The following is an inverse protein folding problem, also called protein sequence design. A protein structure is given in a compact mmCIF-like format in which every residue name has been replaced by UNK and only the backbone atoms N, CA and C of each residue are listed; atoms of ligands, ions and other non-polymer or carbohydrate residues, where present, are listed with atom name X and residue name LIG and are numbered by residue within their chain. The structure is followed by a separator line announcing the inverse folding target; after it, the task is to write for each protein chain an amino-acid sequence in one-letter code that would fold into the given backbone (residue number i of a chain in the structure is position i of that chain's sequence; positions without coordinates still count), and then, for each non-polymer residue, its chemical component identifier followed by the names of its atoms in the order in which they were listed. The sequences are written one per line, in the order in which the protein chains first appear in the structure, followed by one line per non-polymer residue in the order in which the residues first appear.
data_IF_928851960737
#
_entry.id   IF_928851960737
#
_cell.length_a   1.000
_cell.length_b   1.000
_cell.length_c   1.000
_cell.angle_alpha   90.00
_cell.angle_beta   90.00
_cell.angle_gamma   90.00
#
_symmetry.space_group_name_H-M   'P 1'
#
loop_
_entity.id
_entity.type
_entity.pdbx_description
1 polymer ?
#
# COMPACT_ATOMS: atom_id res chain seq x y z
N UNK A 1 -1.66 7.23 7.24
CA UNK A 1 -3.02 6.81 8.02
C UNK A 1 -4.32 6.29 7.17
N UNK A 2 -4.35 6.12 5.90
CA UNK A 2 -5.48 5.28 4.88
C UNK A 2 -5.11 4.44 4.89
N UNK A 3 -3.65 4.38 4.39
CA UNK A 3 -3.03 2.45 4.08
C UNK A 3 -3.18 1.75 5.55
N UNK A 4 -3.29 2.27 6.47
CA UNK A 4 -2.57 2.01 8.17
C UNK A 4 -4.25 1.02 8.10
N UNK A 5 -5.20 2.29 7.94
CA UNK A 5 -6.59 1.50 8.35
C UNK A 5 -7.34 0.46 7.57
N UNK A 6 -6.94 0.58 5.94
CA UNK A 6 -7.03 -0.09 4.77
C UNK A 6 -6.38 -1.79 5.14
N UNK A 7 -4.94 -1.36 5.17
CA UNK A 7 -4.18 -2.52 5.04
C UNK A 7 -4.78 -3.31 6.44
N UNK A 8 -4.84 -2.81 7.59
CA UNK A 8 -5.51 -3.31 8.82
C UNK A 8 -6.87 -4.03 9.09
N UNK A 9 -7.80 -3.59 7.95
CA UNK A 9 -9.00 -4.12 7.57
C UNK A 9 -8.55 -5.77 6.95
N UNK A 10 -7.97 -5.48 6.06
CA UNK A 10 -7.72 -6.49 4.84
C UNK A 10 -6.32 -7.85 5.29
N UNK A 11 -6.14 -7.52 6.40
CA UNK A 11 -5.27 -7.90 6.98
C UNK A 11 -5.93 -8.92 8.18
N UNK A 12 -6.89 -8.42 8.81
CA UNK A 12 -8.15 -9.07 9.53
C UNK A 12 -8.69 -9.89 8.92
N UNK A 13 -9.10 -9.27 7.80
CA UNK A 13 -10.79 -9.97 6.80
C UNK A 13 -9.97 -11.40 5.96
N UNK A 14 -8.68 -11.23 5.88
CA UNK A 14 -8.12 -12.29 5.07
C UNK A 14 -8.23 -13.87 6.14
N UNK A 15 -8.54 -13.74 7.20
CA UNK A 15 -8.49 -15.09 8.01
C UNK A 15 -6.97 -15.50 7.87
N UNK A 16 -5.79 -14.99 7.39
CA UNK A 16 -4.78 -15.76 7.64
C UNK A 16 -4.02 -15.18 8.59
N UNK A 17 -3.39 -16.76 9.17
CA UNK A 17 -2.74 -16.78 10.40
C UNK A 17 -1.55 -15.97 9.89
N UNK A 18 -0.73 -16.00 9.05
CA UNK A 18 0.81 -15.74 9.02
C UNK A 18 0.51 -14.13 8.75
N UNK A 19 -0.54 -13.90 7.82
CA UNK A 19 -0.71 -12.44 8.23
C UNK A 19 -0.80 -11.53 9.66
N UNK A 20 0.32 -11.15 10.33
CA UNK A 20 0.03 -10.72 11.35
C UNK A 20 -0.63 -8.80 11.23
N UNK A 21 -1.88 -8.51 11.59
CA UNK A 21 -2.37 -7.60 11.07
C UNK A 21 -1.76 -6.02 11.88
N UNK A 22 -0.63 -6.23 13.06
CA UNK A 22 -0.18 -5.09 13.22
C UNK A 22 1.74 -4.98 12.50
N UNK A 23 1.92 -6.14 11.83
CA UNK A 23 3.30 -5.92 10.71
C UNK A 23 2.62 -5.21 9.81
N UNK A 24 1.22 -5.80 9.22
CA UNK A 24 0.92 -5.19 7.91
C UNK A 24 0.31 -3.73 7.95
N UNK A 25 0.03 -3.11 9.05
CA UNK A 25 -0.30 -1.59 9.46
C UNK A 25 1.09 -1.26 9.28
N UNK A 26 2.12 -2.05 10.05
CA UNK A 26 3.73 -1.00 9.92
C UNK A 26 4.25 -1.23 8.34
N UNK A 27 3.83 -2.50 7.68
CA UNK A 27 4.41 -2.71 5.82
C UNK A 27 3.52 -1.36 5.42
N UNK A 28 2.24 -1.03 5.74
CA UNK A 28 1.65 -0.12 4.75
C UNK A 28 2.10 1.31 5.45
N UNK A 29 2.73 1.63 6.02
CA UNK A 29 3.32 2.91 6.69
C UNK A 29 4.59 3.25 6.10
N UNK A 30 5.72 2.19 5.92
CA UNK A 30 6.85 2.09 5.15
C UNK A 30 7.29 2.01 3.63
N UNK A 31 5.67 1.56 3.05
CA UNK A 31 6.12 1.17 1.52
C UNK A 31 6.35 2.31 0.75
N UNK A 32 6.32 3.20 1.49
CA UNK A 32 6.25 4.74 0.50
C UNK A 32 6.93 5.78 0.94
N UNK A 33 7.90 4.94 2.17
CA UNK A 33 8.64 6.51 2.53
C UNK A 33 9.71 6.88 1.63
N UNK A 34 10.19 6.52 0.49
CA UNK A 34 11.25 6.72 -0.11
C UNK A 34 10.45 8.26 -1.06
N UNK A 35 9.53 8.25 -0.98
CA UNK A 35 9.13 9.74 -1.41
C UNK A 35 9.47 10.83 -0.86
N UNK A 36 10.01 10.69 0.39
CA UNK A 36 10.71 11.92 1.23
C UNK A 36 11.80 12.56 1.26
N UNK A 37 12.76 10.97 0.57
CA UNK A 37 14.36 12.15 0.03
C UNK A 37 14.22 12.10 -1.47
N UNK A 38 12.89 11.56 -2.13
CA UNK A 38 12.97 12.06 -3.79
C UNK A 38 12.23 13.79 -3.70
N UNK A 39 11.37 13.91 -2.85
CA UNK A 39 10.90 15.41 -2.92
C UNK A 39 11.57 16.55 -2.36
N UNK A 40 12.67 15.84 -1.35
CA UNK A 40 13.72 16.68 -0.16
C UNK A 40 14.76 16.96 -1.47
N UNK A 41 15.31 15.42 -2.60
CA UNK A 41 16.45 16.41 -3.63
C UNK A 41 15.73 17.02 -4.84
N UNK A 42 14.22 16.57 -4.93
CA UNK A 42 13.67 17.99 -6.30
C UNK A 42 13.45 19.20 -5.90
N UNK A 43 13.38 19.72 -4.63
CA UNK A 43 13.48 20.88 -4.36
C UNK A 43 14.42 21.74 -4.45
N UNK A 44 16.26 20.76 -4.57
CA UNK A 44 17.46 21.14 -5.42
C UNK A 44 17.11 22.04 -6.83
N UNK A 45 16.25 21.48 -7.15
CA UNK A 45 15.84 21.32 -8.87
C UNK A 45 14.60 22.24 -9.39
N UNK A 46 14.42 23.74 -9.21
CA UNK A 46 13.30 24.29 -9.31
C UNK A 46 12.71 24.23 -10.44
N UNK A 47 12.98 23.37 -11.57
CA UNK A 47 12.68 22.96 -13.26
C UNK A 47 12.05 21.82 -13.07
N UNK A 48 12.16 20.80 -12.12
CA UNK A 48 11.40 19.90 -11.98
C UNK A 48 10.42 19.95 -10.76
N UNK A 49 10.40 21.07 -9.96
CA UNK A 49 9.20 21.21 -9.20
C UNK A 49 8.39 22.34 -9.63
N UNK A 50 8.63 23.01 -10.78
CA UNK A 50 7.92 23.28 -11.43
C UNK A 50 6.82 22.90 -12.44
N UNK A 51 7.12 21.77 -12.60
CA UNK A 51 6.60 20.44 -13.22
C UNK A 51 6.15 19.24 -12.52
N UNK A 52 4.46 19.64 -12.55
CA UNK A 52 4.13 18.37 -11.33
C UNK A 52 3.92 17.12 -12.24
N UNK A 53 3.95 17.25 -13.63
CA UNK A 53 4.12 15.92 -14.44
C UNK A 53 5.35 15.12 -14.69
N UNK A 54 6.57 15.84 -14.48
CA UNK A 54 8.02 15.69 -14.32
C UNK A 54 8.09 15.05 -12.68
N UNK A 55 7.77 15.74 -11.65
CA UNK A 55 7.95 15.24 -10.23
C UNK A 55 7.35 13.38 -10.51
N UNK A 56 5.78 13.98 -10.54
CA UNK A 56 5.02 12.75 -10.18
C UNK A 56 5.68 11.23 -11.13
N UNK A 57 6.10 11.07 -12.54
CA UNK A 57 6.57 10.37 -13.03
C UNK A 57 8.23 10.15 -12.63
N UNK A 58 9.06 10.74 -12.29
CA UNK A 58 9.94 10.21 -10.78
C UNK A 58 9.92 9.57 -9.94
N UNK A 59 8.57 9.87 -9.36
CA UNK A 59 8.13 9.41 -7.95
C UNK A 59 7.71 8.23 -8.33
N UNK A 60 6.87 7.68 -9.42
CA UNK A 60 6.28 6.36 -9.40
C UNK A 60 7.50 5.58 -10.22
N UNK A 61 8.35 5.84 -10.64
CA UNK A 61 10.19 5.17 -10.74
C UNK A 61 10.65 4.70 -9.71
N UNK A 62 11.05 5.98 -9.02
CA UNK A 62 12.43 5.98 -7.78
C UNK A 62 11.28 5.50 -6.67
N UNK A 63 10.17 5.66 -6.28
CA UNK A 63 9.72 5.44 -4.79
C UNK A 63 10.12 4.05 -4.33
N UNK A 64 9.83 3.01 -5.43
CA UNK A 64 9.91 1.57 -4.88
C UNK A 64 11.10 1.18 -5.23
N UNK A 65 12.27 2.04 -5.17
CA UNK A 65 13.47 1.50 -5.38
C UNK A 65 14.44 2.30 -4.26
N UNK A 66 13.91 3.61 -3.79
CA UNK A 66 14.68 4.32 -2.61
C UNK A 66 13.85 3.88 -1.46
N UNK A 67 12.60 3.44 -1.78
CA UNK A 67 12.33 2.61 -0.07
C UNK A 67 13.01 1.93 -0.02
N UNK A 68 12.86 0.98 -0.67
CA UNK A 68 13.29 -0.33 -0.36
C UNK A 68 15.04 -0.38 0.17
N UNK A 69 15.28 1.00 -0.45
CA UNK A 69 16.93 0.89 -0.24
C UNK A 69 16.97 1.52 0.76
N UNK A 70 16.21 2.17 1.90
CA UNK A 70 16.17 2.79 3.04
C UNK A 70 15.76 1.93 4.09
N UNK A 71 15.12 1.09 3.99
CA UNK A 71 14.48 -0.05 4.60
C UNK A 71 14.92 -0.98 4.77
N UNK A 72 16.38 -1.49 3.66
CA UNK A 72 17.58 -2.13 3.81
C UNK A 72 18.66 -1.45 4.65
N UNK A 73 19.14 -0.25 4.11
CA UNK A 73 19.75 0.47 5.56
C UNK A 73 19.55 0.27 6.43
N UNK A 74 18.04 0.50 7.22
CA UNK A 74 17.74 0.14 8.55
C UNK A 74 17.92 -1.09 8.99
N UNK A 75 18.24 -2.34 8.03
CA UNK A 75 17.60 -3.64 9.11
C UNK A 75 16.67 -3.90 9.10
N UNK A 76 15.86 -3.94 8.28
CA UNK A 76 14.40 -4.47 8.33
C UNK A 76 14.09 -5.71 7.48
N UNK A 77 13.11 -6.30 7.53
CA UNK A 77 13.02 -7.35 7.19
C UNK A 77 12.70 -7.82 5.21
N UNK A 78 12.97 -8.97 4.89
CA UNK A 78 12.55 -9.17 3.46
C UNK A 78 11.27 -8.92 3.28
N UNK A 79 10.90 -9.41 3.93
CA UNK A 79 9.20 -8.69 4.19
C UNK A 79 8.81 -7.48 3.35
N UNK A 80 9.40 -6.65 4.32
CA UNK A 80 9.03 -5.46 4.42
C UNK A 80 9.34 -4.57 3.50
N UNK A 81 10.92 -4.71 2.90
CA UNK A 81 11.41 -4.65 2.01
C UNK A 81 11.18 -4.84 0.71
N UNK A 82 10.52 -5.99 0.54
CA UNK A 82 9.36 -6.67 -0.53
C UNK A 82 8.31 -5.75 -0.63
N UNK A 83 7.64 -5.23 0.39
CA UNK A 83 6.22 -4.97 0.31
C UNK A 83 6.86 -3.46 -0.38
N UNK A 84 8.05 -2.44 0.16
CA UNK A 84 8.31 -1.52 -0.34
C UNK A 84 8.59 -1.46 -2.04
N UNK A 85 9.24 -2.67 -2.56
CA UNK A 85 9.36 -2.48 -4.00
C UNK A 85 8.52 -3.19 -4.61
N UNK A 86 7.43 -4.00 -4.14
CA UNK A 86 6.45 -4.48 -5.09
C UNK A 86 4.93 -4.29 -4.82
N UNK A 87 4.48 -3.19 -4.11
CA UNK A 87 3.04 -2.56 -3.51
C UNK A 87 2.72 -1.49 -4.78
N UNK A 88 3.04 -1.56 -5.89
CA UNK A 88 2.69 -0.70 -6.75
C UNK A 88 2.50 -1.77 -8.76
N UNK A 89 2.96 -2.71 -7.81
CA UNK A 89 3.15 -3.64 -9.21
C UNK A 89 1.51 -4.31 -8.61
N UNK A 90 0.14 -3.94 -9.81
CA UNK A 90 -0.97 -4.59 -9.65
C UNK A 90 -0.74 -6.47 -9.82
N UNK A 91 -0.24 -6.68 -11.07
CA UNK A 91 -0.26 -7.52 -11.41
C UNK A 91 0.69 -8.71 -10.78
N UNK A 92 1.34 -8.31 -10.26
CA UNK A 92 2.28 -9.26 -9.29
C UNK A 92 2.39 -11.13 -8.81
N UNK A 93 2.45 -11.80 -9.04
CA UNK A 93 2.84 -13.17 -9.25
C UNK A 93 3.25 -13.55 -8.15
N UNK A 94 3.50 -13.38 -6.65
CA UNK A 94 4.73 -14.25 -5.96
C UNK A 94 4.30 -15.13 -5.47
N UNK A 95 3.32 -16.22 -6.16
CA UNK A 95 2.86 -17.48 -6.07
C UNK A 95 1.28 -17.66 -5.16
N UNK A 96 1.30 -19.24 -4.60
CA UNK A 96 -0.19 -18.94 -4.37
C UNK A 96 -0.37 -17.87 -2.24
N UNK A 97 0.62 -18.23 -1.69
CA UNK A 97 0.75 -18.05 -0.33
C UNK A 97 0.68 -15.96 -0.34
N UNK A 98 -0.48 -15.46 0.19
CA UNK A 98 -0.83 -14.32 0.58
C UNK A 98 0.66 -13.85 1.64
N UNK A 99 1.15 -12.76 1.06
CA UNK A 99 2.08 -11.60 1.98
C UNK A 99 1.90 -10.07 1.90
N UNK A 100 2.21 -10.17 3.22
CA UNK A 100 1.79 -8.22 3.61
C UNK A 100 2.25 -7.40 2.16
N UNK A 101 2.21 -7.77 1.11
CA UNK A 101 2.74 -6.90 -0.48
C UNK A 101 1.47 -6.55 -0.68
N UNK A 102 0.19 -8.31 -0.50
CA UNK A 102 -1.09 -8.06 -1.19
C UNK A 102 -1.99 -6.87 -0.28
N UNK A 103 -2.25 -7.29 0.63
CA UNK A 103 -2.14 -6.68 1.86
C UNK A 103 -2.13 -5.32 1.55
N UNK A 104 -0.98 -4.57 1.17
CA UNK A 104 -0.84 -3.50 0.63
C UNK A 104 -1.58 -2.77 -0.62
N UNK A 105 -0.71 -3.79 -1.87
CA UNK A 105 -1.99 -3.95 -3.19
C UNK A 105 -3.07 -3.07 -2.99
N UNK A 106 -4.16 -4.50 -1.72
CA UNK A 106 -5.51 -4.40 -1.84
C UNK A 106 -5.97 -2.69 -1.60
N UNK A 107 -5.28 -2.55 -0.33
CA UNK A 107 -5.53 -1.39 0.86
C UNK A 107 -5.04 0.16 -0.41
N UNK A 108 -4.00 -0.02 -1.20
CA UNK A 108 -3.61 0.94 -1.91
C UNK A 108 -4.98 1.11 -3.30
N UNK A 109 -5.36 0.00 -3.58
CA UNK A 109 -6.22 -0.45 -4.85
C UNK A 109 -7.64 0.12 -4.32
N UNK A 110 -8.18 -0.17 -3.22
CA UNK A 110 -9.64 0.70 -2.73
C UNK A 110 -9.29 1.55 -2.51
N UNK A 111 -8.31 2.79 -2.36
CA UNK A 111 -8.17 4.04 -2.04
C UNK A 111 -7.97 4.72 -3.50
N UNK A 112 -7.96 3.84 -4.54
CA UNK A 112 -7.61 4.62 -5.95
C UNK A 112 -8.16 4.85 -6.89
N UNK A 113 -8.71 3.02 -6.67
CA UNK A 113 -9.92 2.84 -8.10
C UNK A 113 -10.95 3.49 -8.39
N UNK A 114 -11.19 4.68 -7.92
CA UNK A 114 -12.26 5.22 -8.21
C UNK A 114 -12.01 6.60 -8.62
N UNK A 115 -10.74 7.10 -8.40
CA UNK A 115 -9.99 8.77 -8.64
C UNK A 115 -9.50 8.43 -9.81
N UNK A 116 -8.38 7.00 -9.78
CA UNK A 116 -7.88 7.16 -11.42
C UNK A 116 -7.94 6.43 -12.37
N UNK A 117 -7.96 6.21 -13.48
CA UNK A 117 -8.54 5.42 -14.38
C UNK A 117 -7.51 4.14 -15.13
N UNK A 118 -6.68 4.85 -14.63
CA UNK A 118 -5.05 3.97 -15.27
C UNK A 118 -5.30 2.20 -13.95
N UNK A 119 -5.52 2.62 -13.00
CA UNK A 119 -5.62 1.59 -11.73
C UNK A 119 -7.07 0.16 -12.69
N UNK A 120 -6.09 -0.50 -12.55
CA UNK A 120 -6.81 -1.67 -12.96
C UNK A 120 -8.04 -2.46 -12.61
N UNK A 121 -9.13 -3.04 -13.13
CA UNK A 121 -10.09 -3.21 -12.19
C UNK A 121 -9.68 -4.63 -11.09
N UNK A 122 -10.88 -4.67 -9.97
CA UNK A 122 -10.28 -5.73 -8.71
C UNK A 122 -10.01 -7.09 -9.33
N UNK A 123 -10.79 -7.58 -10.50
CA UNK A 123 -10.53 -8.79 -11.27
C UNK A 123 -8.84 -9.06 -11.61
N UNK A 124 -8.22 -8.35 -12.15
CA UNK A 124 -7.06 -8.30 -12.52
C UNK A 124 -6.42 -8.10 -11.14
N UNK A 125 -6.35 -7.66 -10.01
CA UNK A 125 -5.61 -7.88 -9.38
C UNK A 125 -5.42 -9.05 -8.03
N UNK A 126 -4.45 -9.92 -8.55
CA UNK A 126 -4.22 -10.89 -8.04
C UNK A 126 -4.15 -11.26 -6.85
N UNK A 127 -4.18 -10.31 -5.57
CA UNK A 127 -4.45 -9.77 -4.57
C UNK A 127 -5.19 -10.23 -3.57
N UNK A 128 -6.20 -9.81 -4.63
CA UNK A 128 -8.01 -10.00 -3.71
C UNK A 128 -8.08 -11.66 -4.05
N UNK A 129 -7.83 -12.61 -4.78
CA UNK A 129 -8.04 -13.60 -4.71
C UNK A 129 -7.20 -14.53 -3.62
N UNK A 130 -5.72 -14.09 -3.40
CA UNK A 130 -4.83 -14.62 -2.52
C UNK A 130 -5.21 -14.42 -0.97
N UNK A 131 -5.58 -13.31 -0.46
CA UNK A 131 -6.21 -12.77 0.48
C UNK A 131 -8.08 -13.33 0.95
N UNK A 132 -8.49 -13.62 -0.34
CA UNK A 132 -9.79 -14.04 0.09
C UNK A 132 -10.92 -12.88 0.12
N UNK A 133 -10.43 -11.86 -0.20
CA UNK A 133 -11.49 -10.90 0.43
C UNK A 133 -12.00 -9.69 -1.21
N UNK A 134 -13.38 -9.84 -1.18
CA UNK A 134 -13.63 -8.67 -2.12
C UNK A 134 -13.82 -7.04 -1.76
N UNK A 135 -13.58 -6.45 -2.64
CA UNK A 135 -14.09 -5.08 -2.47
C UNK A 135 -15.10 -4.33 -1.43
N UNK A 136 -16.03 -4.72 -1.74
CA UNK A 136 -17.54 -4.83 -0.91
C UNK A 136 -17.78 -5.17 0.31
N UNK A 137 -16.97 -6.65 0.50
CA UNK A 137 -16.70 -6.64 2.00
C UNK A 137 -16.03 -5.78 2.64
N UNK A 138 -14.63 -5.33 1.97
CA UNK A 138 -14.20 -4.72 2.81
C UNK A 138 -14.28 -3.31 2.84
N UNK A 139 -15.23 -2.57 2.23
CA UNK A 139 -15.89 -1.29 2.40
C UNK A 139 -16.82 -1.31 3.77
N UNK A 140 -17.92 -2.49 3.34
CA UNK A 140 -18.68 -2.60 3.96
C UNK A 140 -18.31 -2.97 5.89
N UNK A 141 -17.73 -4.06 5.94
CA UNK A 141 -16.15 -3.76 7.23
C UNK A 141 -15.87 -2.63 8.02
N UNK A 142 -14.94 -1.75 6.79
CA UNK A 142 -14.32 -0.44 6.97
C UNK A 142 -15.50 0.27 8.08
N UNK A 143 -16.61 0.26 7.02
CA UNK A 143 -17.61 1.49 7.73
C UNK A 143 -18.13 0.91 9.15
N UNK A 144 -18.51 -0.35 9.43
CA UNK A 144 -19.11 -0.58 10.64
C UNK A 144 -18.05 -0.63 11.87
N UNK A 145 -16.28 -0.48 11.28
CA UNK A 145 -15.42 -0.42 12.29
C UNK A 145 -15.49 1.12 12.41
N UNK A 146 -15.66 1.72 11.36
CA UNK A 146 -16.01 3.19 11.69
C UNK A 146 -16.78 3.87 12.88
N UNK A 147 -17.85 3.48 12.19
CA UNK A 147 -19.54 3.73 13.09
C UNK A 147 -19.42 3.07 14.62
N UNK A 148 -18.75 2.38 14.59
CA UNK A 148 -18.61 1.20 16.10
C UNK A 148 -17.27 2.19 16.95
N UNK A 149 -16.41 2.77 16.68
CA UNK A 149 -15.74 3.39 17.09
C UNK A 149 -16.04 5.23 17.22
N UNK A 150 -17.17 5.66 16.12
CA UNK A 150 -17.46 7.11 16.75
C UNK A 150 -18.28 6.76 17.75
N UNK A 151 -19.08 5.64 18.30
CA UNK A 151 -19.79 5.48 19.17
C UNK A 151 -18.99 5.33 20.56
N UNK A 152 -18.72 4.88 20.63
CA UNK A 152 -17.23 5.05 21.65
C UNK A 152 -16.35 6.07 21.82
N UNK A 153 -16.72 6.95 21.11
CA UNK A 153 -15.88 8.29 21.32
C UNK A 153 -17.07 9.40 21.79
N UNK A 154 -18.20 9.38 21.66
CA UNK A 154 -19.38 9.56 21.53
C UNK A 154 -19.75 9.80 22.93
#
# INVERSE_FOLDING_TARGET
WLGEICGLVVAKLSGNKRIHPEHAMVAGVLHDLGCLPILTYADVYPEVVARPDLLERIMCELRPHVSGQLLRTWSFSGELIRVAMESEEWTRDPGMDPDYCDVVLVAQHQRMRESDPDIPPPEEVSAYERLGVSPEFIITEAAQIESARQMLMG
#
